data_IF_632606649061
#
_entry.id   IF_632606649061
#
_cell.length_a   1.000
_cell.length_b   1.000
_cell.length_c   1.000
_cell.angle_alpha   90.00
_cell.angle_beta   90.00
_cell.angle_gamma   90.00
#
_symmetry.space_group_name_H-M   'P 1'
#
loop_
_entity.id
_entity.type
_entity.pdbx_description
1 polymer ?
#
# COMPACT_ATOMS: atom_id res chain seq x y z
N UNK A 1 12.05 -5.73 -11.28
CA UNK A 1 12.36 -5.76 -9.57
C UNK A 1 11.36 -4.51 -9.42
N UNK A 2 11.34 -3.09 -9.55
CA UNK A 2 10.72 -2.45 -8.61
C UNK A 2 9.01 -2.34 -9.32
N UNK A 3 9.19 -2.30 -10.95
CA UNK A 3 8.13 -2.39 -11.51
C UNK A 3 6.65 -3.89 -10.65
N UNK A 4 7.55 -4.71 -9.96
CA UNK A 4 6.74 -5.52 -10.14
C UNK A 4 6.16 -5.17 -8.65
N UNK A 5 7.05 -4.85 -7.95
CA UNK A 5 6.37 -4.47 -6.62
C UNK A 5 4.89 -3.15 -6.84
N UNK A 6 5.53 -1.96 -7.76
CA UNK A 6 5.24 -1.23 -8.22
C UNK A 6 3.34 -1.47 -8.69
N UNK A 7 3.45 -2.16 -9.69
CA UNK A 7 1.95 -3.20 -10.28
C UNK A 7 1.55 -4.11 -9.20
N UNK A 8 2.22 -4.83 -8.45
CA UNK A 8 1.01 -5.17 -7.15
C UNK A 8 0.61 -4.50 -6.31
N UNK A 9 1.08 -3.63 -5.75
CA UNK A 9 0.57 -2.52 -5.13
C UNK A 9 -0.38 -2.06 -5.54
N UNK A 10 -0.58 -1.26 -7.17
CA UNK A 10 -1.16 -0.50 -7.17
C UNK A 10 -2.62 -1.65 -7.33
N UNK A 11 -2.67 -2.75 -7.48
CA UNK A 11 -3.30 -3.79 -7.91
C UNK A 11 -4.11 -4.08 -6.70
N UNK A 12 -3.31 -4.47 -5.49
CA UNK A 12 -4.01 -4.50 -4.04
C UNK A 12 -5.17 -2.72 -4.07
N UNK A 13 -4.32 -1.83 -4.49
CA UNK A 13 -5.24 -0.90 -4.32
C UNK A 13 -6.53 -0.60 -4.99
N UNK A 14 -6.30 -1.01 -5.90
CA UNK A 14 -7.41 -1.05 -7.09
C UNK A 14 -8.72 -2.04 -6.31
N UNK A 15 -8.20 -3.36 -5.96
CA UNK A 15 -8.79 -4.51 -5.12
C UNK A 15 -9.76 -3.43 -3.75
N UNK A 16 -8.85 -2.91 -3.00
CA UNK A 16 -9.73 -2.76 -1.41
C UNK A 16 -10.22 -2.09 -2.14
N UNK A 17 -9.89 -0.37 -2.70
CA UNK A 17 -10.53 0.67 -2.78
C UNK A 17 -11.72 0.73 -3.31
N UNK A 18 -11.91 -0.59 -4.49
CA UNK A 18 -12.83 -0.62 -5.90
C UNK A 18 -12.61 0.32 -7.16
N UNK A 19 -11.15 0.79 -6.88
CA UNK A 19 -10.84 1.82 -7.85
C UNK A 19 -10.08 0.98 -9.63
N UNK A 20 -10.38 1.68 -10.57
CA UNK A 20 -9.27 1.37 -11.83
C UNK A 20 -7.72 1.71 -11.55
N UNK A 21 -7.45 0.83 -12.29
CA UNK A 21 -5.90 0.79 -11.83
C UNK A 21 -4.55 1.83 -12.31
N UNK A 22 -5.99 3.18 -13.57
CA UNK A 22 -5.11 4.28 -13.90
C UNK A 22 -5.29 5.48 -13.09
N UNK A 23 -6.14 5.00 -12.11
CA UNK A 23 -6.43 6.14 -11.33
C UNK A 23 -5.50 6.26 -9.79
N UNK A 24 -4.86 5.38 -9.91
CA UNK A 24 -4.07 5.00 -8.88
C UNK A 24 -2.46 5.61 -9.10
N UNK A 25 -2.17 6.23 -8.46
CA UNK A 25 -0.45 6.80 -8.78
C UNK A 25 0.37 6.69 -7.00
N UNK A 26 1.26 7.08 -7.31
CA UNK A 26 2.28 7.23 -6.12
C UNK A 26 2.09 8.72 -5.29
N UNK A 27 1.46 9.22 -6.13
CA UNK A 27 0.55 10.61 -5.01
C UNK A 27 -0.58 10.23 -4.46
N UNK A 28 -1.38 9.28 -4.54
CA UNK A 28 -2.60 8.70 -3.85
C UNK A 28 -2.43 8.64 -2.74
N UNK A 29 -3.55 9.46 -1.78
CA UNK A 29 -2.95 9.20 -0.72
C UNK A 29 -4.23 9.69 0.03
N UNK A 30 -4.51 9.11 1.17
CA UNK A 30 -5.57 9.30 2.59
C UNK A 30 -5.74 10.18 2.43
N UNK A 31 -5.62 11.10 2.19
CA UNK A 31 -6.17 12.82 1.86
C UNK A 31 -7.19 13.25 1.00
N UNK A 32 -6.49 12.60 -0.35
CA UNK A 32 -7.29 12.81 -1.42
C UNK A 32 -8.21 11.57 -2.11
N UNK A 33 -8.39 10.32 -1.52
CA UNK A 33 -9.08 9.42 -1.38
C UNK A 33 -10.33 8.83 -0.30
N UNK A 34 -11.15 9.15 -1.00
CA UNK A 34 -12.22 9.16 -0.09
C UNK A 34 -12.20 8.06 0.58
N UNK A 35 -12.38 6.58 -0.35
CA UNK A 35 -12.16 5.38 0.74
C UNK A 35 -11.16 5.21 0.93
N UNK A 36 -10.26 5.40 1.41
CA UNK A 36 -8.90 5.40 2.38
C UNK A 36 -9.15 5.52 3.74
N UNK A 37 -10.17 5.01 3.99
CA UNK A 37 -10.78 5.45 5.66
C UNK A 37 -10.29 4.64 6.52
N UNK A 38 -10.39 4.04 7.91
CA UNK A 38 -9.83 3.64 9.05
C UNK A 38 -9.84 2.12 8.15
N UNK A 39 -11.14 1.34 8.36
CA UNK A 39 -11.05 0.10 7.93
C UNK A 39 -10.56 -0.10 6.68
N UNK A 40 -10.65 0.70 5.65
CA UNK A 40 -9.72 0.02 4.69
C UNK A 40 -8.02 0.39 4.18
N UNK A 41 -8.05 0.77 5.06
CA UNK A 41 -6.30 1.33 5.28
C UNK A 41 -5.92 -0.44 6.10
N UNK A 42 -6.92 -0.88 7.32
CA UNK A 42 -6.02 -2.02 7.78
C UNK A 42 -6.10 -2.93 6.51
N UNK A 43 -7.49 -3.34 5.88
CA UNK A 43 -7.32 -4.14 4.67
C UNK A 43 -6.08 -3.91 3.83
N UNK A 44 -5.65 -2.79 3.60
CA UNK A 44 -4.74 -2.76 2.68
C UNK A 44 -3.52 -2.94 3.07
N UNK A 45 -3.61 -3.16 4.45
CA UNK A 45 -2.20 -3.45 5.33
C UNK A 45 -2.05 -4.67 5.27
N UNK A 46 -3.03 -5.49 5.61
CA UNK A 46 -2.78 -6.66 6.01
C UNK A 46 -2.88 -7.36 4.41
N UNK A 47 -3.32 -7.26 3.29
CA UNK A 47 -3.42 -7.30 1.85
C UNK A 47 -1.65 -7.13 1.52
N UNK A 48 -1.06 -6.08 2.01
CA UNK A 48 0.41 -5.72 1.35
C UNK A 48 1.09 -6.91 2.09
N UNK A 49 0.79 -7.20 3.36
CA UNK A 49 1.63 -7.96 4.45
C UNK A 49 1.89 -9.75 3.85
N UNK A 50 0.58 -9.91 3.23
CA UNK A 50 0.21 -10.96 2.64
C UNK A 50 1.13 -11.04 1.42
N UNK A 51 0.92 -10.11 0.56
CA UNK A 51 1.53 -10.47 -0.98
C UNK A 51 2.90 -10.23 -1.02
N UNK A 52 3.70 -9.27 -0.11
CA UNK A 52 4.73 -9.35 -0.20
C UNK A 52 5.61 -10.05 0.69
N UNK A 53 4.94 -10.93 1.96
CA UNK A 53 5.16 -11.79 2.75
C UNK A 53 6.20 -10.94 4.02
N UNK A 54 5.76 -9.84 4.12
CA UNK A 54 6.28 -8.75 5.09
C UNK A 54 5.36 -8.61 6.80
N UNK A 55 5.82 -7.90 7.44
CA UNK A 55 5.51 -7.51 8.44
C UNK A 55 5.49 -5.94 8.83
N UNK A 56 4.54 -5.51 8.97
CA UNK A 56 4.72 -3.96 9.44
C UNK A 56 4.72 -3.63 11.20
N UNK A 57 5.74 -2.83 11.57
CA UNK A 57 5.37 -3.04 13.16
C UNK A 57 3.84 -1.97 13.04
N UNK A 58 3.19 -2.25 14.51
CA UNK A 58 2.22 -1.48 14.71
C UNK A 58 2.25 0.05 14.45
N UNK A 59 3.41 0.80 14.74
CA UNK A 59 3.65 2.22 15.21
C UNK A 59 4.00 2.82 13.96
N UNK A 60 3.98 2.25 12.84
CA UNK A 60 4.27 2.55 11.44
C UNK A 60 3.02 2.54 10.88
N UNK A 61 1.75 1.50 11.20
CA UNK A 61 0.78 1.52 10.23
C UNK A 61 0.33 2.65 10.19
N UNK A 62 -0.37 3.19 10.87
CA UNK A 62 -0.87 5.06 11.04
C UNK A 62 -0.10 5.95 10.05
N UNK A 63 1.12 5.72 9.77
CA UNK A 63 2.14 6.53 9.04
C UNK A 63 2.25 6.18 7.62
N UNK A 64 1.44 5.13 7.20
CA UNK A 64 1.57 4.47 5.97
C UNK A 64 0.20 5.18 5.20
N UNK A 65 0.44 6.62 4.95
CA UNK A 65 -1.20 6.99 4.17
C UNK A 65 -0.79 7.39 3.07
N UNK A 66 0.13 7.08 2.66
CA UNK A 66 0.07 7.19 1.02
C UNK A 66 0.68 5.92 0.35
N UNK A 67 0.32 6.21 -1.02
CA UNK A 67 0.93 4.97 -2.23
C UNK A 67 2.68 5.03 -2.05
N UNK A 68 2.92 6.02 -1.76
CA UNK A 68 4.47 6.31 -1.78
C UNK A 68 5.24 5.62 -0.59
N UNK A 69 4.49 6.11 0.58
CA UNK A 69 5.37 6.08 1.36
C UNK A 69 4.90 4.28 2.05
N UNK A 70 3.88 3.41 1.51
CA UNK A 70 3.73 2.44 1.54
C UNK A 70 4.86 1.70 0.63
N UNK A 71 4.48 1.71 -0.51
CA UNK A 71 6.14 1.85 -1.15
C UNK A 71 7.41 1.69 -0.85
N UNK A 72 7.78 2.86 -0.43
CA UNK A 72 9.18 2.74 0.23
C UNK A 72 9.15 1.69 1.72
N UNK A 73 8.27 1.81 2.30
CA UNK A 73 8.49 0.90 3.27
C UNK A 73 8.39 -1.30 2.89
N UNK A 74 7.46 -1.18 1.85
CA UNK A 74 8.07 -2.56 0.79
C UNK A 74 9.38 -2.74 0.84
N UNK A 75 10.35 -1.71 -0.03
CA UNK A 75 11.40 -1.95 -0.40
C UNK A 75 12.17 -2.02 0.76
N UNK A 76 11.87 -1.64 1.96
CA UNK A 76 12.68 -1.39 2.94
C UNK A 76 12.72 -2.53 3.77
N UNK A 77 11.20 -3.06 3.61
CA UNK A 77 11.39 -4.58 4.38
C UNK A 77 12.04 -5.27 2.97
N UNK A 78 11.65 -5.74 2.12
CA UNK A 78 12.33 -6.40 0.60
C UNK A 78 14.28 -6.12 0.69
N UNK A 79 14.51 -5.52 1.05
CA UNK A 79 16.17 -5.12 1.57
C UNK A 79 16.87 -5.78 2.60
N UNK A 80 15.69 -6.25 3.43
CA UNK A 80 16.64 -6.99 4.63
C UNK A 80 16.78 -8.61 4.65
N UNK A 81 16.52 -9.32 3.31
CA UNK A 81 16.74 -10.23 3.39
C UNK A 81 18.45 -10.87 2.86
#
# INVERSE_FOLDING_TARGET
MYKDIESDLFKILAKVFGLMDNSINMGTSQENLENWDSLNHILLIVEVEKKFNIKFKVGEISELNSVKKIFERILYYSKKD
#
